data_IF_585603999091
#
_entry.id   IF_585603999091
#
_cell.length_a   1.000
_cell.length_b   1.000
_cell.length_c   1.000
_cell.angle_alpha   90.00
_cell.angle_beta   90.00
_cell.angle_gamma   90.00
#
_symmetry.space_group_name_H-M   'P 1'
#
loop_
_entity.id
_entity.type
_entity.pdbx_description
1 polymer ?
#
# COMPACT_ATOMS: atom_id res chain seq x y z
N UNK A 1 -6.91 18.48 -2.74
CA UNK A 1 -6.15 17.53 -3.61
C UNK A 1 -5.52 16.57 -2.89
N UNK A 2 -6.47 15.27 -2.76
CA UNK A 2 -5.83 14.08 -2.05
C UNK A 2 -4.51 13.86 -2.89
N UNK A 3 -4.09 13.87 -1.46
CA UNK A 3 -2.33 13.17 -1.64
C UNK A 3 -2.02 11.69 -2.10
N UNK A 4 -1.84 11.04 -3.42
CA UNK A 4 -1.78 10.01 -4.15
C UNK A 4 -0.13 9.35 -3.54
N UNK A 5 0.92 10.07 -3.10
CA UNK A 5 2.02 9.88 -3.25
C UNK A 5 2.78 9.09 -1.64
N UNK A 6 2.09 9.21 -0.57
CA UNK A 6 2.62 8.78 0.46
C UNK A 6 2.47 6.69 0.34
N UNK A 7 4.04 6.40 0.70
CA UNK A 7 4.39 5.19 0.68
C UNK A 7 4.81 4.60 1.99
N UNK A 8 5.08 5.25 3.36
CA UNK A 8 4.81 5.39 5.09
C UNK A 8 4.82 5.88 5.63
N UNK A 9 4.45 6.20 7.23
CA UNK A 9 3.71 6.50 8.13
C UNK A 9 4.14 8.04 7.93
N UNK A 10 5.82 8.24 7.91
CA UNK A 10 6.63 9.50 7.87
C UNK A 10 6.08 10.43 6.82
N UNK A 11 5.82 9.85 5.41
CA UNK A 11 5.37 10.68 4.58
C UNK A 11 3.47 10.91 5.07
N UNK A 12 3.41 10.15 5.41
CA UNK A 12 1.56 10.25 5.54
C UNK A 12 1.36 11.34 6.60
N UNK A 13 2.38 11.68 7.71
CA UNK A 13 2.05 12.32 8.85
C UNK A 13 2.45 13.64 8.17
N UNK A 14 3.37 14.20 7.37
CA UNK A 14 3.43 15.24 6.51
C UNK A 14 2.37 15.69 5.95
N UNK A 15 1.82 14.84 5.37
CA UNK A 15 0.36 14.87 3.98
C UNK A 15 -0.84 15.12 4.77
N UNK A 16 -0.76 14.48 5.84
CA UNK A 16 -2.53 14.58 6.22
C UNK A 16 -1.70 14.36 7.74
N UNK A 17 -1.96 15.54 8.28
CA UNK A 17 -1.47 16.23 9.90
C UNK A 17 -2.62 15.52 11.02
N UNK A 18 -3.56 15.10 10.38
CA UNK A 18 -4.50 14.85 11.63
C UNK A 18 -4.80 13.41 11.68
N UNK A 19 -3.83 12.60 10.72
CA UNK A 19 -3.71 11.16 10.92
C UNK A 19 -3.37 11.31 12.35
N UNK A 20 -3.96 9.82 13.22
CA UNK A 20 -4.25 9.05 14.32
C UNK A 20 -3.44 8.06 13.98
N UNK A 21 -2.36 7.28 14.79
CA UNK A 21 -2.16 5.93 14.50
C UNK A 21 -1.61 5.49 15.34
N UNK A 22 -2.20 4.07 15.87
CA UNK A 22 -2.38 3.30 16.93
C UNK A 22 -1.18 2.11 16.64
N UNK A 23 -0.08 1.82 17.23
CA UNK A 23 0.98 0.55 16.96
C UNK A 23 1.56 1.03 15.84
N UNK A 24 1.90 0.13 14.48
CA UNK A 24 2.81 0.23 14.00
C UNK A 24 2.01 0.10 12.68
N UNK A 25 2.43 2.01 12.24
CA UNK A 25 2.00 2.46 10.87
C UNK A 25 2.36 1.69 9.37
N UNK A 26 3.32 1.17 9.67
CA UNK A 26 4.43 0.47 8.30
C UNK A 26 3.95 -1.27 8.67
N UNK A 27 3.10 -1.41 9.16
CA UNK A 27 3.00 -2.66 9.23
C UNK A 27 2.88 -3.69 7.98
N UNK A 28 2.15 -2.95 6.81
CA UNK A 28 1.82 -3.42 5.64
C UNK A 28 2.75 -1.92 5.32
N UNK A 29 4.59 -2.95 3.98
CA UNK A 29 4.82 -2.25 3.75
C UNK A 29 4.95 -2.25 2.11
N UNK A 30 4.49 -1.10 1.43
CA UNK A 30 4.37 -0.65 -0.15
C UNK A 30 5.60 -1.67 -0.91
N UNK A 31 4.97 -2.11 -1.64
CA UNK A 31 5.74 -2.94 -2.82
C UNK A 31 6.04 -2.41 -3.67
N UNK A 32 4.30 -1.89 -4.45
CA UNK A 32 4.32 -1.43 -5.92
C UNK A 32 2.84 -0.44 -5.60
N UNK A 33 2.95 0.55 -6.17
CA UNK A 33 1.67 1.33 -6.37
C UNK A 33 1.80 1.92 -8.04
N UNK A 34 0.41 2.34 -8.50
CA UNK A 34 0.47 2.57 -9.57
C UNK A 34 -1.22 3.84 -9.18
N UNK A 35 -1.57 4.54 -10.01
CA UNK A 35 -2.71 5.85 -10.14
C UNK A 35 -2.66 6.30 -10.79
N UNK A 36 -3.67 6.46 -11.18
CA UNK A 36 -4.37 7.91 -12.06
C UNK A 36 -4.99 8.68 -11.64
N UNK A 37 -5.11 10.18 -11.69
CA UNK A 37 -6.06 10.84 -11.37
C UNK A 37 -6.66 11.28 -12.62
N UNK A 38 -6.56 11.13 -13.90
CA UNK A 38 -7.22 11.61 -15.15
C UNK A 38 -8.27 10.42 -15.08
N UNK A 39 -8.11 8.86 -15.15
CA UNK A 39 -8.68 7.93 -15.24
C UNK A 39 -9.29 7.46 -13.53
N UNK A 40 -9.22 7.90 -12.91
CA UNK A 40 -10.19 8.43 -11.55
C UNK A 40 -9.47 7.21 -10.39
N UNK A 41 -8.49 6.18 -10.95
CA UNK A 41 -8.14 4.86 -9.58
C UNK A 41 -7.05 4.92 -9.19
N UNK A 42 -6.43 4.11 -8.47
CA UNK A 42 -5.11 3.56 -7.78
C UNK A 42 -5.31 1.86 -7.46
N UNK A 43 -3.94 1.38 -7.89
CA UNK A 43 -3.69 0.43 -7.28
C UNK A 43 -2.76 0.30 -6.36
N UNK A 44 -2.55 -0.48 -5.21
CA UNK A 44 -1.47 -0.90 -4.41
C UNK A 44 -1.40 -2.25 -4.30
N UNK A 45 0.01 -2.89 -3.67
CA UNK A 45 0.58 -3.73 -3.60
C UNK A 45 0.96 -3.47 -2.18
N UNK A 46 0.66 -3.85 -0.78
CA UNK A 46 1.66 -4.34 0.05
C UNK A 46 2.04 -5.66 0.61
N UNK A 47 3.12 -5.77 1.34
CA UNK A 47 3.42 -6.67 2.44
C UNK A 47 3.50 -6.73 3.50
N UNK A 48 2.92 -7.66 4.62
CA UNK A 48 3.37 -7.61 5.96
C UNK A 48 4.05 -8.86 6.10
N UNK A 49 5.12 -8.85 6.52
CA UNK A 49 6.68 -9.97 7.23
C UNK A 49 5.63 -10.22 8.23
N UNK A 50 5.62 -11.80 8.10
CA UNK A 50 5.52 -12.52 9.13
C UNK A 50 6.34 -13.88 9.32
N UNK A 51 5.94 -14.72 10.58
CA UNK A 51 7.00 -16.25 10.63
C UNK A 51 6.79 -17.05 9.22
N UNK A 52 7.84 -17.45 8.56
CA UNK A 52 7.93 -18.03 7.71
C UNK A 52 7.09 -17.39 6.44
N UNK A 53 6.88 -16.50 6.35
CA UNK A 53 5.87 -15.66 4.95
C UNK A 53 5.89 -14.26 5.02
N UNK A 54 4.89 -13.85 3.80
CA UNK A 54 4.52 -12.48 4.04
C UNK A 54 3.30 -12.68 3.56
N UNK A 55 2.00 -11.70 4.30
CA UNK A 55 0.78 -11.32 3.95
C UNK A 55 0.52 -10.22 3.05
N UNK A 56 0.32 -10.63 1.68
CA UNK A 56 0.35 -10.12 0.93
C UNK A 56 -0.80 -9.23 0.35
N UNK A 57 -1.11 -7.88 -0.03
CA UNK A 57 -2.48 -7.42 -0.37
C UNK A 57 -1.88 -6.95 -1.21
N UNK A 58 -3.63 -6.91 -2.14
CA UNK A 58 -3.57 -5.85 -3.20
C UNK A 58 -5.17 -5.08 -3.53
N UNK A 59 -4.97 -3.93 -3.29
CA UNK A 59 -5.77 -3.05 -2.83
C UNK A 59 -6.27 -2.09 -4.15
N UNK A 60 -7.19 -2.47 -5.16
CA UNK A 60 -7.50 -1.47 -5.90
C UNK A 60 -9.07 -0.49 -5.59
N UNK A 61 -8.75 0.81 -5.89
CA UNK A 61 -9.39 1.58 -5.47
C UNK A 61 -10.36 2.35 -6.90
N UNK A 62 -11.31 2.79 -7.41
CA UNK A 62 -11.64 3.49 -8.44
C UNK A 62 -12.69 4.31 -8.50
N UNK A 63 -12.74 5.50 -8.57
CA UNK A 63 -13.26 6.68 -8.26
C UNK A 63 -14.99 6.21 -9.53
N UNK A 64 -15.85 6.62 -8.41
CA UNK A 64 -17.41 6.08 -9.73
C UNK A 64 -17.73 7.94 -10.12
N UNK A 65 -18.64 7.83 -11.35
CA UNK A 65 -19.54 8.66 -11.82
C UNK A 65 -19.73 9.88 -10.70
N UNK A 66 -20.45 9.46 -9.18
CA UNK A 66 -20.85 10.04 -8.44
C UNK A 66 -19.76 10.42 -7.31
N UNK A 67 -18.84 10.78 -7.15
CA UNK A 67 -17.67 11.11 -6.37
C UNK A 67 -17.29 10.46 -5.39
N UNK A 68 -18.21 9.39 -5.26
CA UNK A 68 -17.87 7.83 -4.16
C UNK A 68 -16.75 7.01 -5.01
N UNK A 69 -16.45 6.01 -4.25
CA UNK A 69 -15.41 5.48 -4.65
C UNK A 69 -15.74 3.50 -4.79
N UNK A 70 -15.20 2.83 -5.17
CA UNK A 70 -15.74 1.45 -5.46
C UNK A 70 -14.10 1.03 -4.78
N UNK A 71 -13.99 -0.12 -3.91
CA UNK A 71 -13.07 -0.32 -3.65
C UNK A 71 -13.02 -2.56 -3.83
N UNK A 72 -12.26 -2.93 -4.38
CA UNK A 72 -11.51 -3.89 -3.99
C UNK A 72 -10.27 -4.61 -3.81
N UNK A 73 -10.53 -5.48 -2.52
CA UNK A 73 -9.42 -5.97 -1.84
C UNK A 73 -9.11 -7.46 -1.76
N UNK A 74 -7.91 -7.80 -1.91
CA UNK A 74 -7.53 -9.36 -2.49
C UNK A 74 -6.49 -9.74 -1.27
N UNK A 75 -6.12 -10.63 -0.41
CA UNK A 75 -5.51 -10.75 0.57
C UNK A 75 -4.88 -12.19 0.47
N UNK A 76 -3.65 -12.89 0.61
CA UNK A 76 -3.21 -13.87 0.30
C UNK A 76 -1.69 -14.15 0.86
N UNK A 77 -1.68 -15.50 2.05
CA UNK A 77 -0.22 -15.32 2.45
C UNK A 77 0.38 -16.35 1.22
N UNK A 78 1.93 -16.14 1.57
CA UNK A 78 2.82 -16.14 0.58
C UNK A 78 4.04 -16.93 1.91
N UNK A 79 4.23 -18.39 1.67
CA UNK A 79 5.01 -18.94 2.19
C UNK A 79 6.61 -18.38 1.65
N UNK A 80 7.15 -19.06 2.85
CA UNK A 80 8.71 -18.88 2.54
C UNK A 80 9.22 -17.54 2.02
N UNK A 81 8.63 -16.42 1.39
CA UNK A 81 8.81 -15.20 1.29
C UNK A 81 9.44 -14.40 2.64
N UNK A 82 10.13 -13.21 2.38
CA UNK A 82 10.40 -12.07 2.96
C UNK A 82 10.68 -11.02 2.22
N UNK A 83 10.60 -9.87 2.75
CA UNK A 83 10.13 -8.24 2.37
C UNK A 83 11.82 -7.96 2.20
N UNK A 84 12.37 -7.21 1.22
CA UNK A 84 13.47 -6.72 1.33
C UNK A 84 13.78 -5.86 0.26
N UNK A 85 14.87 -4.76 0.52
CA UNK A 85 15.10 -3.58 -0.31
C UNK A 85 15.26 -4.00 -2.00
N UNK A 86 14.70 -2.87 -2.31
CA UNK A 86 14.79 -3.09 -4.31
C UNK A 86 15.22 -2.16 -4.84
N UNK A 87 15.14 -2.06 -6.32
CA UNK A 87 15.59 -0.79 -6.77
C UNK A 87 15.37 0.37 -6.52
N UNK A 88 15.73 1.57 -6.46
CA UNK A 88 15.35 2.71 -6.16
C UNK A 88 15.01 2.95 -4.71
N UNK A 89 15.13 2.65 -3.71
CA UNK A 89 14.85 2.06 -2.45
C UNK A 89 13.70 1.41 -2.11
N UNK A 90 12.71 0.98 -3.07
CA UNK A 90 11.67 0.22 -3.03
C UNK A 90 12.16 -0.97 -2.03
N UNK A 91 10.65 -1.67 -2.14
CA UNK A 91 11.04 -3.07 -1.22
C UNK A 91 10.06 -4.05 -2.90
N UNK A 92 10.36 -5.20 -2.38
CA UNK A 92 10.05 -6.76 -3.08
C UNK A 92 10.02 -8.30 -2.56
N UNK A 93 9.44 -9.10 -2.51
CA UNK A 93 9.38 -10.28 -2.16
C UNK A 93 10.59 -10.84 -2.40
N UNK A 94 11.38 -11.66 -2.14
CA UNK A 94 12.26 -12.96 -2.20
C UNK A 94 11.98 -14.04 -1.64
N UNK A 95 12.35 -14.51 -2.35
CA UNK A 95 12.32 -16.35 -2.12
C UNK A 95 13.56 -17.10 -1.33
#
# INVERSE_FOLDING_TARGET
MKTLHNSDISSTKKNVPDVKVIGNGDLFQLLCKASSQSEGWMKSTKAMQVPNGCLVQVTTQQKNGNESYAVAEALAFIPGVRIITDINGGRRLDA
#
